data_IF_473135586618
#
_entry.id   IF_473135586618
#
_cell.length_a   1.000
_cell.length_b   1.000
_cell.length_c   1.000
_cell.angle_alpha   90.00
_cell.angle_beta   90.00
_cell.angle_gamma   90.00
#
_symmetry.space_group_name_H-M   'P 1'
#
loop_
_entity.id
_entity.type
_entity.pdbx_description
1 polymer ?
#
# COMPACT_ATOMS: atom_id res chain seq x y z
N UNK A 1 -12.04 -1.20 -3.24
CA UNK A 1 -10.86 -2.26 -3.16
C UNK A 1 -9.54 -1.62 -2.16
N UNK A 2 -9.02 -2.41 -1.12
CA UNK A 2 -8.33 -2.02 -0.44
C UNK A 2 -6.98 -2.07 -0.46
N UNK A 3 -5.62 -1.57 -0.45
CA UNK A 3 -4.15 -2.29 -0.79
C UNK A 3 -3.49 -1.38 0.26
N UNK A 4 -3.06 -1.95 1.26
CA UNK A 4 -2.78 -1.38 2.39
C UNK A 4 -1.35 -2.08 2.52
N UNK A 5 0.05 -1.38 3.09
CA UNK A 5 1.09 -1.62 3.44
C UNK A 5 1.96 -0.99 4.79
N UNK A 6 3.10 -1.99 4.84
CA UNK A 6 4.12 -0.96 5.58
C UNK A 6 5.65 -1.33 5.35
N UNK A 7 6.45 -0.65 5.65
CA UNK A 7 7.57 -0.99 5.51
C UNK A 7 8.45 -1.90 6.13
N UNK A 8 9.26 -2.91 6.00
CA UNK A 8 9.92 -3.70 6.70
C UNK A 8 11.31 -3.05 6.28
N UNK A 9 12.11 -3.32 7.47
CA UNK A 9 13.54 -3.10 7.83
C UNK A 9 14.20 -2.19 7.07
N UNK A 10 14.08 -0.78 6.96
CA UNK A 10 14.20 0.25 5.93
C UNK A 10 14.08 1.21 7.58
N UNK A 11 13.45 1.05 8.44
CA UNK A 11 14.00 2.10 9.66
C UNK A 11 13.02 3.09 9.22
N UNK A 12 13.46 4.58 9.81
CA UNK A 12 13.23 6.03 9.31
C UNK A 12 13.91 6.60 7.67
N UNK A 13 14.19 5.92 7.27
CA UNK A 13 14.67 5.77 5.90
C UNK A 13 13.67 6.38 4.88
N UNK A 14 12.72 5.58 4.67
CA UNK A 14 11.23 5.46 3.69
C UNK A 14 10.46 6.52 4.52
N UNK A 15 9.53 7.20 4.32
CA UNK A 15 8.52 8.16 5.08
C UNK A 15 6.88 7.44 4.50
N UNK A 16 5.97 7.16 5.03
CA UNK A 16 5.12 7.05 4.03
C UNK A 16 4.36 7.95 3.56
N UNK A 17 4.86 9.47 3.56
CA UNK A 17 4.34 10.46 2.73
C UNK A 17 5.40 10.79 1.71
N UNK A 18 6.69 10.28 1.55
CA UNK A 18 7.46 10.23 0.35
C UNK A 18 7.12 8.98 -0.56
N UNK A 19 6.74 7.94 -0.27
CA UNK A 19 6.02 6.70 -0.88
C UNK A 19 4.93 7.03 -1.46
N UNK A 20 4.23 7.71 -0.64
CA UNK A 20 2.77 7.99 -1.54
C UNK A 20 2.39 8.99 -2.16
N UNK A 21 3.68 10.08 -2.07
CA UNK A 21 4.08 11.03 -3.42
C UNK A 21 4.32 9.76 -4.59
N UNK A 22 5.00 9.15 -4.69
CA UNK A 22 5.69 8.44 -5.64
C UNK A 22 4.01 7.51 -6.84
N UNK A 23 3.52 6.60 -5.42
CA UNK A 23 2.34 6.12 -5.89
C UNK A 23 1.13 6.96 -6.60
N UNK A 24 0.68 8.07 -5.85
CA UNK A 24 -0.26 9.07 -6.21
C UNK A 24 0.16 9.68 -7.36
N UNK A 25 1.31 9.95 -8.05
CA UNK A 25 1.96 10.44 -9.25
C UNK A 25 1.91 9.37 -10.64
N UNK A 26 2.05 8.12 -10.12
CA UNK A 26 1.89 7.02 -10.76
C UNK A 26 0.39 6.23 -11.05
N UNK A 27 -0.48 6.48 -10.25
CA UNK A 27 -1.43 5.86 -9.92
C UNK A 27 -2.65 6.91 -9.14
N UNK A 28 -3.23 8.22 -10.48
CA UNK A 28 -4.06 9.26 -9.67
C UNK A 28 -5.11 8.60 -9.00
N UNK A 29 -5.75 7.99 -9.50
CA UNK A 29 -7.44 7.30 -9.41
C UNK A 29 -7.48 6.76 -7.71
N UNK A 30 -6.58 6.28 -7.10
CA UNK A 30 -6.47 5.93 -5.65
C UNK A 30 -6.83 7.46 -4.82
N UNK A 31 -7.36 6.90 -3.85
CA UNK A 31 -7.68 7.38 -2.53
C UNK A 31 -6.59 7.02 -1.39
N UNK A 32 -5.61 8.01 -1.70
CA UNK A 32 -4.05 7.75 -0.66
C UNK A 32 -4.63 7.99 1.06
N UNK A 33 -3.80 7.35 2.30
CA UNK A 33 -3.79 7.49 3.28
C UNK A 33 -2.67 6.99 3.82
N UNK A 34 -2.36 8.07 5.04
CA UNK A 34 -1.12 7.88 6.04
C UNK A 34 -1.74 7.51 7.20
N UNK A 35 -1.14 6.12 7.97
CA UNK A 35 -1.50 6.43 9.23
C UNK A 35 -0.72 7.33 10.11
N UNK A 36 -1.27 8.02 11.03
CA UNK A 36 -1.42 9.35 12.21
C UNK A 36 -1.86 8.49 13.16
N UNK A 37 -1.84 7.41 14.08
CA UNK A 37 -2.37 7.52 15.59
C UNK A 37 -2.81 8.73 16.13
N UNK A 38 -3.48 9.05 17.22
CA UNK A 38 -3.93 10.14 18.07
C UNK A 38 -2.56 10.04 19.09
N UNK A 39 -2.62 11.30 19.27
CA UNK A 39 -1.26 11.68 20.50
C UNK A 39 -1.68 10.41 21.66
N UNK A 40 -0.65 9.77 22.76
CA UNK A 40 -1.04 9.17 23.65
C UNK A 40 -0.97 7.51 23.05
N UNK A 41 -1.43 7.43 21.53
CA UNK A 41 -1.26 5.94 20.85
C UNK A 41 0.38 5.15 20.42
N UNK A 42 0.59 4.07 21.70
CA UNK A 42 2.25 4.07 21.00
C UNK A 42 1.71 3.07 19.90
N UNK A 43 2.97 3.39 18.51
CA UNK A 43 2.75 2.91 17.19
C UNK A 43 3.49 1.69 17.19
N UNK A 44 2.37 0.53 17.59
CA UNK A 44 2.74 -0.85 16.65
C UNK A 44 1.78 -0.93 15.81
N UNK A 45 2.09 -0.14 14.82
CA UNK A 45 0.97 -0.22 13.77
C UNK A 45 2.04 -1.20 12.54
N UNK A 46 0.99 -1.68 12.41
CA UNK A 46 1.06 -2.96 11.22
C UNK A 46 1.88 -2.83 9.59
N UNK A 47 0.71 -1.63 9.67
CA UNK A 47 0.60 -0.39 8.16
C UNK A 47 0.71 0.86 8.32
N UNK A 48 1.99 1.38 7.80
CA UNK A 48 1.97 2.55 7.46
C UNK A 48 1.31 3.48 6.89
N UNK A 49 0.85 2.81 5.65
CA UNK A 49 -0.31 3.40 4.54
C UNK A 49 -1.15 2.37 3.98
N UNK A 50 -2.31 2.99 3.04
CA UNK A 50 -3.55 2.73 2.69
C UNK A 50 -3.77 3.37 1.62
N UNK A 51 -4.28 2.52 0.45
CA UNK A 51 -5.05 3.35 -0.52
C UNK A 51 -6.29 2.62 -0.77
N UNK A 52 -7.32 3.56 -1.22
CA UNK A 52 -8.53 2.63 -1.20
C UNK A 52 -8.76 2.86 -2.97
N UNK A 53 -8.56 2.16 -3.93
CA UNK A 53 -8.92 1.70 -5.33
C UNK A 53 -10.66 2.02 -5.76
N UNK A 54 -11.08 2.74 -7.06
CA UNK A 54 -11.95 2.71 -7.42
C UNK A 54 -12.99 1.45 -8.33
N UNK A 55 -11.84 0.54 -8.71
CA UNK A 55 -11.81 -0.50 -9.62
C UNK A 55 -10.77 -1.34 -9.71
N UNK A 56 -10.67 -2.31 -10.38
CA UNK A 56 -9.02 -3.05 -11.27
C UNK A 56 -8.21 -2.89 -11.90
N UNK A 57 -8.51 -1.67 -12.84
CA UNK A 57 -7.42 -1.24 -13.77
C UNK A 57 -6.22 -0.20 -12.50
N UNK A 58 -7.20 0.25 -12.03
CA UNK A 58 -6.54 1.21 -11.00
C UNK A 58 -5.69 0.44 -9.87
N UNK A 59 -6.10 -0.84 -9.34
CA UNK A 59 -5.07 -2.19 -8.73
C UNK A 59 -3.37 -2.08 -9.92
N UNK A 60 -3.53 -2.38 -10.60
CA UNK A 60 -2.68 -2.60 -12.10
C UNK A 60 -1.57 -1.65 -11.88
N UNK A 61 -2.05 -0.30 -12.02
CA UNK A 61 -1.07 1.26 -11.98
C UNK A 61 -0.67 1.07 -11.00
N UNK A 62 -1.34 0.89 -9.62
CA UNK A 62 -0.71 0.77 -8.52
C UNK A 62 0.66 -0.35 -8.27
N UNK A 63 0.00 -1.61 -8.72
CA UNK A 63 1.25 -2.78 -8.55
C UNK A 63 2.76 -2.43 -9.48
N UNK A 64 2.25 -1.42 -10.62
CA UNK A 64 3.51 -0.66 -11.06
C UNK A 64 4.37 -0.05 -10.56
N UNK A 65 3.38 1.47 -9.92
CA UNK A 65 3.94 2.23 -9.04
C UNK A 65 4.81 1.59 -7.40
N UNK A 66 3.98 0.58 -7.07
CA UNK A 66 4.43 -0.29 -5.97
C UNK A 66 5.76 -1.06 -6.90
N UNK A 67 5.78 -1.49 -7.55
CA UNK A 67 7.38 -2.15 -8.03
C UNK A 67 8.37 -0.47 -7.90
N UNK A 68 8.09 0.17 -8.55
CA UNK A 68 8.94 1.30 -8.93
C UNK A 68 9.51 2.03 -7.41
N UNK A 69 8.49 2.23 -6.61
CA UNK A 69 8.63 2.71 -5.33
C UNK A 69 9.68 1.76 -4.86
N UNK A 70 9.47 0.08 -4.42
CA UNK A 70 10.29 -0.98 -4.21
C UNK A 70 11.61 -0.32 -4.78
N UNK A 71 11.58 -0.62 -6.04
CA UNK A 71 13.02 -0.44 -6.93
C UNK A 71 13.89 0.75 -6.47
N UNK A 72 13.80 1.64 -6.36
CA UNK A 72 14.02 3.25 -6.07
C UNK A 72 14.25 4.22 -4.73
N UNK A 73 13.21 3.50 -3.57
CA UNK A 73 13.44 3.42 -2.03
C UNK A 73 13.63 2.52 -1.18
N UNK A 74 13.41 1.47 -1.18
CA UNK A 74 13.17 0.77 -0.28
C UNK A 74 14.44 -0.60 -1.00
N UNK A 75 14.53 -1.23 -1.64
CA UNK A 75 15.92 -1.93 -2.37
C UNK A 75 16.99 -1.48 -2.41
N UNK A 76 17.43 -0.02 -2.29
CA UNK A 76 18.76 0.30 -1.93
C UNK A 76 19.27 0.87 -0.53
N UNK A 77 18.21 0.31 0.30
CA UNK A 77 18.55 0.25 1.53
C UNK A 77 19.47 -1.06 1.94
N UNK A 78 19.13 -1.95 1.31
CA UNK A 78 19.62 -3.53 1.68
C UNK A 78 20.66 -3.46 1.91
N UNK A 79 21.49 -3.97 3.44
CA UNK A 79 22.73 -4.08 3.48
C UNK A 79 22.88 -5.43 3.02
N UNK A 80 24.52 -5.89 2.82
CA UNK A 80 24.49 -6.83 1.84
C UNK A 80 24.61 -8.54 2.79
N UNK A 81 24.13 -7.77 4.25
CA UNK A 81 23.80 -9.29 5.64
C UNK A 81 22.77 -9.42 4.84
N UNK A 82 22.65 -11.29 4.92
CA UNK A 82 21.19 -11.70 5.05
C UNK A 82 20.35 -11.55 5.53
N UNK A 83 20.37 -11.12 6.99
CA UNK A 83 19.24 -11.06 8.01
C UNK A 83 18.45 -10.16 7.86
N UNK A 84 18.63 -9.37 7.20
CA UNK A 84 17.07 -8.31 7.54
C UNK A 84 16.99 -7.16 5.65
N UNK A 85 16.72 -8.37 4.84
CA UNK A 85 16.61 -7.66 3.73
C UNK A 85 15.29 -6.65 3.38
N UNK A 86 15.08 -5.69 3.26
CA UNK A 86 14.21 -4.47 3.12
C UNK A 86 13.30 -5.06 2.29
N UNK A 87 11.62 -4.54 2.59
CA UNK A 87 10.74 -4.87 2.02
C UNK A 87 9.30 -4.08 2.11
N UNK A 88 8.68 -4.67 1.34
CA UNK A 88 7.53 -3.71 1.38
C UNK A 88 6.65 -4.65 1.76
N UNK A 89 5.59 -4.42 2.50
CA UNK A 89 4.56 -5.86 3.50
C UNK A 89 3.50 -5.19 2.57
N UNK A 90 3.00 -6.04 1.73
CA UNK A 90 1.11 -5.22 1.26
C UNK A 90 0.17 -6.35 1.45
N UNK A 91 -1.31 -5.62 1.78
CA UNK A 91 -2.21 -6.51 2.25
C UNK A 91 -3.03 -5.85 1.26
N UNK A 92 -3.88 -6.62 0.31
CA UNK A 92 -4.97 -6.59 -0.51
C UNK A 92 -6.19 -6.79 0.28
N UNK A 93 -7.16 -6.11 0.87
CA UNK A 93 -8.39 -6.79 1.32
C UNK A 93 -9.76 -6.08 0.11
N UNK A 94 -10.94 -7.42 0.67
CA UNK A 94 -12.02 -6.49 -0.27
C UNK A 94 -12.87 -6.24 1.11
N UNK A 95 -13.69 -5.40 0.72
CA UNK A 95 -14.76 -4.92 1.89
C UNK A 95 -15.66 -5.94 2.71
N UNK A 96 -15.16 -7.34 2.19
CA UNK A 96 -15.68 -8.05 3.27
C UNK A 96 -15.23 -8.78 4.26
N UNK A 97 -13.90 -7.96 4.19
CA UNK A 97 -12.97 -8.67 5.21
C UNK A 97 -11.98 -9.71 4.83
N UNK A 98 -12.05 -10.68 3.61
CA UNK A 98 -10.92 -10.82 3.30
C UNK A 98 -10.11 -10.69 2.53
N UNK A 99 -8.63 -11.20 3.01
CA UNK A 99 -8.08 -10.60 2.92
C UNK A 99 -6.56 -11.59 2.23
N UNK A 100 -5.36 -10.69 1.28
CA UNK A 100 -4.95 -11.62 0.63
C UNK A 100 -3.33 -11.04 0.60
N UNK A 101 -2.03 -11.52 1.48
CA UNK A 101 -0.87 -10.86 1.77
C UNK A 101 0.54 -11.24 1.04
N UNK A 102 1.13 -10.32 0.93
CA UNK A 102 2.62 -11.27 0.37
C UNK A 102 3.60 -9.78 0.46
N UNK A 103 4.79 -10.27 0.48
CA UNK A 103 6.21 -8.72 0.80
C UNK A 103 7.25 -8.82 -0.35
N UNK A 104 6.87 -7.33 -1.16
CA UNK A 104 7.74 -7.31 -1.75
C UNK A 104 9.32 -7.06 -1.94
N UNK A 105 10.34 -7.55 -2.43
CA UNK A 105 11.47 -8.16 -1.72
C UNK A 105 11.63 -9.32 -1.50
N UNK A 106 10.76 -9.86 -0.36
CA UNK A 106 10.90 -11.58 -0.69
C UNK A 106 9.80 -12.79 -0.25
N UNK A 107 8.75 -12.12 -0.52
CA UNK A 107 7.86 -13.16 -1.50
C UNK A 107 7.92 -13.54 -2.82
N UNK A 108 7.89 -11.55 -3.80
CA UNK A 108 7.63 -11.26 -5.10
C UNK A 108 9.34 -10.81 -5.07
N UNK A 109 9.94 -10.88 -5.40
CA UNK A 109 11.14 -10.53 -5.92
C UNK A 109 11.23 -9.79 -7.67
N UNK A 110 10.28 -9.91 -8.40
CA UNK A 110 10.39 -9.33 -9.98
C UNK A 110 8.72 -8.45 -10.31
N UNK A 111 9.11 -8.06 -10.97
CA UNK A 111 8.30 -6.77 -11.60
C UNK A 111 7.04 -7.47 -12.04
N UNK A 112 7.39 -8.72 -12.89
CA UNK A 112 5.64 -9.60 -13.31
C UNK A 112 5.53 -10.34 -12.46
N UNK A 113 6.18 -10.81 -11.14
CA UNK A 113 5.25 -11.63 -10.34
C UNK A 113 4.69 -11.06 -9.25
N UNK A 114 4.80 -9.03 -9.15
CA UNK A 114 4.34 -8.33 -8.18
C UNK A 114 2.87 -8.36 -8.92
N UNK A 115 2.84 -7.61 -10.31
CA UNK A 115 1.62 -7.33 -11.31
C UNK A 115 0.94 -8.24 -11.18
N UNK A 116 1.52 -10.10 -11.38
CA UNK A 116 0.94 -10.97 -11.63
C UNK A 116 -0.05 -11.23 -10.38
N UNK A 117 1.19 -11.44 -8.86
CA UNK A 117 0.23 -11.64 -7.38
C UNK A 117 -1.10 -10.59 -7.75
N UNK A 118 -0.93 -9.57 -7.61
CA UNK A 118 -1.71 -8.44 -7.51
C UNK A 118 -3.25 -8.88 -8.42
N UNK A 119 -3.44 -9.09 -9.68
CA UNK A 119 -4.11 -9.32 -10.55
C UNK A 119 -4.91 -10.87 -9.91
N UNK A 120 -4.35 -11.39 -9.33
CA UNK A 120 -4.50 -12.47 -8.99
C UNK A 120 -5.83 -12.37 -7.93
N UNK A 121 -4.67 -11.45 -7.00
CA UNK A 121 -5.68 -11.47 -5.73
C UNK A 121 -6.89 -10.26 -6.00
N UNK A 122 -6.74 -9.16 -6.78
CA UNK A 122 -7.72 -8.41 -6.99
C UNK A 122 -9.01 -9.23 -7.86
N UNK A 123 -8.60 -10.33 -8.69
CA UNK A 123 -9.84 -11.11 -9.39
C UNK A 123 -10.48 -12.11 -8.00
N UNK A 124 -9.79 -12.88 -7.37
CA UNK A 124 -10.16 -13.55 -6.28
C UNK A 124 -11.14 -12.16 -5.34
N UNK A 125 -11.01 -11.51 -4.91
CA UNK A 125 -11.26 -10.34 -3.83
C UNK A 125 -12.60 -9.28 -4.87
N UNK A 126 -12.68 -9.16 -5.49
CA UNK A 126 -13.44 -8.27 -6.37
C UNK A 126 -14.66 -8.09 -6.04
N UNK A 127 -15.11 -7.19 -5.23
CA UNK A 127 -16.36 -7.06 -4.95
C UNK A 127 -16.97 -5.53 -5.64
N UNK A 128 -17.73 -5.90 -6.61
CA UNK A 128 -18.49 -4.83 -7.67
C UNK A 128 -18.89 -3.71 -7.32
N UNK A 129 -19.42 -3.35 -5.73
CA UNK A 129 -20.16 -2.79 -5.31
C UNK A 129 -19.09 -1.08 -5.25
N UNK A 130 -19.70 -0.29 -6.00
CA UNK A 130 -19.22 1.23 -6.04
C UNK A 130 -19.55 1.86 -4.77
N UNK A 131 -20.83 1.80 -3.98
CA UNK A 131 -21.43 2.58 -2.62
C UNK A 131 -20.71 1.66 -1.78
N UNK A 132 -20.09 0.43 -1.66
CA UNK A 132 -18.90 0.15 -1.02
C UNK A 132 -17.74 0.83 -0.46
N UNK A 133 -17.21 1.46 -1.84
CA UNK A 133 -15.88 1.99 -1.86
C UNK A 133 -15.90 3.29 -1.68
N UNK A 134 -17.01 4.08 -1.96
CA UNK A 134 -17.10 5.33 -1.56
C UNK A 134 -17.70 5.42 0.16
N UNK A 135 -18.07 4.36 0.70
CA UNK A 135 -18.14 4.75 1.85
C UNK A 135 -17.36 3.92 2.94
N UNK A 136 -16.13 3.35 1.95
CA UNK A 136 -14.92 2.90 2.89
C UNK A 136 -13.73 4.37 2.97
N UNK A 137 -14.15 5.18 1.72
CA UNK A 137 -13.00 6.22 2.00
C UNK A 137 -14.02 7.38 2.58
N UNK A 138 -15.60 7.31 3.22
CA UNK A 138 -16.21 8.25 4.00
C UNK A 138 -15.69 7.85 5.27
N UNK A 139 -15.38 6.61 5.77
CA UNK A 139 -15.46 6.08 6.97
C UNK A 139 -13.41 6.23 7.16
N UNK A 140 -12.72 6.09 6.28
CA UNK A 140 -11.00 6.33 6.22
C UNK A 140 -11.24 7.78 7.10
N UNK A 141 -11.78 8.55 5.63
CA UNK A 141 -11.64 9.91 6.11
C UNK A 141 -11.82 10.65 7.34
N UNK A 142 -13.28 9.66 7.96
CA UNK A 142 -13.75 10.21 9.18
C UNK A 142 -12.76 9.58 10.61
N UNK A 143 -11.90 9.22 10.29
CA UNK A 143 -10.79 8.38 11.37
C UNK A 143 -10.07 9.15 11.78
N UNK A 144 -9.84 9.49 12.97
CA UNK A 144 -8.80 10.15 13.74
C UNK A 144 -7.16 9.23 13.55
N UNK A 145 -7.50 8.04 12.77
CA UNK A 145 -6.20 7.36 12.57
C UNK A 145 -5.65 7.78 11.73
N UNK A 146 -6.12 8.10 10.65
CA UNK A 146 -6.04 8.04 9.14
C UNK A 146 -5.72 9.58 8.32
N UNK A 147 -4.61 10.01 8.18
CA UNK A 147 -4.33 11.40 7.14
C UNK A 147 -4.75 11.13 5.88
N UNK A 148 -5.99 11.71 5.17
CA UNK A 148 -6.19 11.91 3.74
C UNK A 148 -4.73 12.52 3.24
N UNK A 149 -3.96 12.03 2.31
CA UNK A 149 -2.96 11.89 1.83
C UNK A 149 -3.39 12.82 0.16
N UNK A 150 -3.25 13.92 0.09
CA UNK A 150 -3.53 14.95 -1.56
C UNK A 150 -1.51 14.86 -2.01
N UNK A 151 -1.32 14.57 -2.96
CA UNK A 151 0.10 14.64 -3.37
C UNK A 151 -0.17 16.13 -4.27
N UNK A 152 1.15 16.78 -3.68
CA UNK A 152 1.39 18.23 -4.22
C UNK A 152 1.17 18.05 -5.68
N UNK A 153 -0.17 18.91 -6.28
CA UNK A 153 -0.45 19.09 -7.33
C UNK A 153 0.84 20.28 -7.69
#
# INVERSE_FOLDING_TARGET
MLIQGAFMHVKDSVTADRFLALLADAAPQGHYFVAQPPPGIIMTAAIDWRVILPDNAAAAELANALWSGYESLVKPLGKRSRQDKPGIFIQIKNLAGDCDQFTVGTDVDKKDGLLHRVKESVAVLSSRSNDAVLREIEQTSSSDYWRSFSGQS
#
